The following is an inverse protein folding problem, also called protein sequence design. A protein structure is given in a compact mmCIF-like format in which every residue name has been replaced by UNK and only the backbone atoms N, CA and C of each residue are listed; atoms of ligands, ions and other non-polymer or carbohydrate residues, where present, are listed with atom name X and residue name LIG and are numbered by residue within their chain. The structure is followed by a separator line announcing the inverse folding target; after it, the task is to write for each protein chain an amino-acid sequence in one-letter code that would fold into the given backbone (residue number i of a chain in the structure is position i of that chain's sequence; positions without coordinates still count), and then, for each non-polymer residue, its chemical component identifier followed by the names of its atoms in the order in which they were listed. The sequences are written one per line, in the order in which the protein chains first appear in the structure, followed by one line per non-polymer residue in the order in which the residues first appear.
data_IF_410078674292
#
_entry.id   IF_410078674292
#
_cell.length_a   1.000
_cell.length_b   1.000
_cell.length_c   1.000
_cell.angle_alpha   90.00
_cell.angle_beta   90.00
_cell.angle_gamma   90.00
#
_symmetry.space_group_name_H-M   'P 1'
#
loop_
_entity.id
_entity.type
_entity.pdbx_description
1 polymer ?
#
# COMPACT_ATOMS: atom_id res chain seq x y z
N UNK A 1 1.32 26.26 24.77
CA UNK A 1 0.89 26.33 25.97
C UNK A 1 0.55 28.11 26.07
N UNK A 2 -0.20 29.25 26.35
CA UNK A 2 -1.84 28.90 26.71
C UNK A 2 -2.23 27.84 27.05
N UNK A 3 -2.68 27.58 28.10
CA UNK A 3 -1.79 26.74 29.23
C UNK A 3 -2.61 25.69 30.03
N UNK A 4 -3.55 25.68 30.33
CA UNK A 4 -4.04 24.90 31.20
C UNK A 4 -5.33 24.19 30.93
N UNK A 5 -5.47 24.13 29.45
CA UNK A 5 -7.08 23.47 28.29
C UNK A 5 -6.73 24.46 27.34
N UNK A 6 -7.10 25.56 27.45
CA UNK A 6 -6.02 26.85 27.46
C UNK A 6 -6.54 27.04 29.34
N UNK A 7 -7.47 26.61 30.04
CA UNK A 7 -7.28 26.99 31.26
C UNK A 7 -8.44 26.08 32.27
N UNK A 8 -8.85 25.00 32.15
CA UNK A 8 -9.30 24.02 33.25
C UNK A 8 -8.38 22.54 33.00
N UNK A 9 -7.60 22.04 33.22
CA UNK A 9 -6.17 22.49 34.40
C UNK A 9 -6.07 23.63 35.83
N UNK A 10 -7.02 24.70 35.19
CA UNK A 10 -7.29 26.03 36.20
C UNK A 10 -8.56 25.49 36.92
N UNK A 11 -8.53 24.43 37.56
CA UNK A 11 -9.32 24.13 38.36
C UNK A 11 -9.18 24.23 39.63
N UNK A 12 -10.28 25.50 39.47
CA UNK A 12 -11.17 25.93 40.57
C UNK A 12 -11.66 27.13 40.57
N UNK A 13 -12.97 27.38 40.09
CA UNK A 13 -14.49 28.08 40.73
C UNK A 13 -15.77 28.34 40.14
N UNK A 14 -15.75 28.07 38.76
CA UNK A 14 -16.47 29.12 38.34
C UNK A 14 -17.63 27.56 38.17
N UNK A 15 -17.67 26.82 37.80
CA UNK A 15 -18.75 25.38 37.94
C UNK A 15 -19.50 25.30 39.49
N UNK A 16 -19.58 26.12 40.12
CA UNK A 16 -20.87 25.80 40.98
C UNK A 16 -21.96 26.79 41.05
N UNK A 17 -21.96 27.81 39.77
CA UNK A 17 -22.86 28.75 39.97
C UNK A 17 -23.83 28.95 38.60
N UNK A 18 -23.55 28.19 37.55
CA UNK A 18 -24.09 28.27 36.39
C UNK A 18 -25.70 27.37 36.66
N UNK A 19 -25.80 26.52 37.85
CA UNK A 19 -26.30 25.47 37.64
C UNK A 19 -27.51 26.27 39.43
N UNK A 20 -27.73 27.46 39.33
CA UNK A 20 -28.61 27.88 40.52
C UNK A 20 -29.16 29.31 39.71
N UNK A 21 -29.10 29.71 38.62
CA UNK A 21 -29.60 30.82 38.18
C UNK A 21 -31.04 30.44 36.49
N UNK A 22 -31.47 29.43 37.27
CA UNK A 22 -32.99 29.25 36.59
C UNK A 22 -33.77 29.81 38.22
N UNK A 23 -33.59 31.22 38.25
CA UNK A 23 -34.94 31.99 38.55
C UNK A 23 -34.60 33.72 38.98
N UNK A 24 -35.69 34.34 38.30
CA UNK A 24 -35.97 35.75 38.42
C UNK A 24 -35.22 36.98 38.15
N UNK A 25 -35.54 38.05 37.89
CA UNK A 25 -35.29 39.11 37.93
C UNK A 25 -34.45 40.11 36.90
N UNK A 26 -35.30 40.40 35.62
CA UNK A 26 -35.65 41.79 35.22
C UNK A 26 -34.87 43.00 35.83
N UNK A 27 -34.12 43.47 34.89
CA UNK A 27 -33.75 45.18 35.52
C UNK A 27 -33.02 45.52 34.35
N UNK A 28 -33.63 46.97 33.88
CA UNK A 28 -32.55 47.43 33.10
C UNK A 28 -32.35 48.36 32.90
N UNK A 29 -30.97 48.72 32.24
CA UNK A 29 -29.83 49.82 31.85
C UNK A 29 -29.50 50.24 30.65
N UNK A 30 -30.37 51.31 30.51
CA UNK A 30 -30.13 52.07 29.36
C UNK A 30 -29.03 52.32 27.95
N UNK A 31 -29.54 52.68 26.66
CA UNK A 31 -28.89 52.63 25.65
C UNK A 31 -27.60 54.35 25.73
N UNK A 32 -26.57 54.01 25.49
CA UNK A 32 -25.89 54.81 25.09
C UNK A 32 -25.77 55.01 23.50
N UNK A 33 -25.86 55.94 22.66
CA UNK A 33 -25.72 56.02 21.40
C UNK A 33 -24.60 56.92 21.23
N UNK A 34 -23.40 56.01 20.40
CA UNK A 34 -22.16 56.97 20.07
C UNK A 34 -22.38 57.69 18.50
N UNK A 35 -21.75 58.51 18.00
CA UNK A 35 -22.49 59.19 16.80
C UNK A 35 -21.77 58.45 15.43
N UNK A 36 -22.29 58.23 14.48
CA UNK A 36 -21.64 58.07 13.29
C UNK A 36 -21.00 58.63 12.95
N UNK A 37 -19.49 58.70 12.18
CA UNK A 37 -18.68 59.01 10.86
C UNK A 37 -17.09 58.33 11.71
N UNK A 38 -17.07 57.40 10.84
CA UNK A 38 -15.35 57.15 10.42
C UNK A 38 -15.64 55.44 9.54
N UNK A 39 -15.96 55.81 8.21
CA UNK A 39 -16.02 54.62 7.44
C UNK A 39 -14.28 54.39 7.29
N UNK A 40 -14.04 53.78 8.02
CA UNK A 40 -12.95 52.74 7.63
C UNK A 40 -13.23 51.13 7.13
N UNK A 41 -12.57 51.20 6.33
CA UNK A 41 -12.43 50.02 5.11
C UNK A 41 -12.29 49.16 5.93
N UNK A 42 -12.93 48.64 6.53
CA UNK A 42 -13.14 47.10 7.61
C UNK A 42 -12.38 46.11 6.18
N UNK A 43 -11.20 45.80 6.17
CA UNK A 43 -10.93 44.83 5.29
C UNK A 43 -11.81 43.24 5.50
N UNK A 44 -12.76 43.03 4.65
CA UNK A 44 -14.07 42.23 5.05
C UNK A 44 -13.17 40.81 5.13
N UNK A 45 -12.97 39.94 6.64
CA UNK A 45 -12.54 39.58 7.11
C UNK A 45 -13.19 37.95 6.50
N UNK A 46 -12.27 37.66 5.05
CA UNK A 46 -12.53 36.67 4.13
C UNK A 46 -12.38 35.39 5.13
N UNK A 47 -12.33 34.85 6.00
CA UNK A 47 -11.99 33.67 6.36
C UNK A 47 -13.81 33.64 7.19
N UNK A 48 -13.74 34.83 8.31
CA UNK A 48 -15.21 34.32 8.74
C UNK A 48 -16.25 34.35 7.59
N UNK A 49 -15.92 34.82 6.42
CA UNK A 49 -17.00 34.88 5.53
C UNK A 49 -17.05 33.85 4.36
N UNK A 50 -16.06 32.71 4.44
CA UNK A 50 -16.31 31.78 3.91
C UNK A 50 -17.78 30.77 4.03
N UNK A 51 -18.51 30.43 2.68
CA UNK A 51 -19.12 29.52 2.97
C UNK A 51 -19.17 28.37 3.23
N UNK A 52 -20.18 27.72 3.95
CA UNK A 52 -20.05 26.34 4.48
C UNK A 52 -19.11 25.30 4.18
N UNK A 53 -19.57 25.23 2.70
CA UNK A 53 -18.79 24.01 1.92
C UNK A 53 -17.69 24.11 1.49
N UNK A 54 -16.82 25.62 1.35
CA UNK A 54 -15.29 25.95 1.70
C UNK A 54 -15.14 25.52 2.65
N UNK A 55 -15.29 25.83 4.09
CA UNK A 55 -15.03 25.63 5.64
C UNK A 55 -14.79 23.82 5.26
N UNK A 56 -16.05 23.36 5.02
CA UNK A 56 -16.12 21.81 5.09
C UNK A 56 -14.52 21.13 4.15
N UNK A 57 -14.34 21.76 2.86
CA UNK A 57 -13.61 21.31 1.90
C UNK A 57 -12.39 21.70 2.95
N UNK A 58 -12.18 22.62 3.35
CA UNK A 58 -10.60 22.99 4.16
C UNK A 58 -10.65 21.95 4.89
N UNK A 59 -11.59 21.94 5.73
CA UNK A 59 -11.39 21.06 7.10
C UNK A 59 -11.05 19.99 6.17
N UNK A 60 -11.46 19.18 5.34
CA UNK A 60 -11.36 17.84 4.81
C UNK A 60 -9.84 17.76 4.24
N UNK A 61 -9.10 18.35 4.41
CA UNK A 61 -7.95 18.66 3.96
C UNK A 61 -6.70 18.49 5.34
N UNK A 62 -7.40 18.80 6.52
CA UNK A 62 -6.52 18.74 7.81
C UNK A 62 -6.50 17.44 8.82
N UNK A 63 -5.82 17.68 9.52
CA UNK A 63 -5.75 16.73 10.98
C UNK A 63 -6.93 17.02 11.36
N UNK A 64 -7.56 15.90 12.51
CA UNK A 64 -7.81 16.46 13.62
C UNK A 64 -7.48 17.69 14.19
N UNK A 65 -6.46 17.11 14.91
CA UNK A 65 -5.78 18.34 15.73
C UNK A 65 -5.90 20.03 14.90
N UNK A 66 -5.83 20.20 14.06
CA UNK A 66 -5.52 21.42 13.02
C UNK A 66 -7.03 21.58 12.92
N UNK A 67 -7.88 20.63 12.38
CA UNK A 67 -9.78 21.28 12.38
C UNK A 67 -9.99 21.93 13.84
N UNK A 68 -9.65 21.10 14.89
CA UNK A 68 -10.41 21.43 15.82
C UNK A 68 -9.34 22.97 16.04
N UNK A 69 -8.58 23.07 15.54
CA UNK A 69 -7.65 24.46 16.01
C UNK A 69 -8.16 25.84 15.28
N UNK A 70 -8.91 25.15 14.15
CA UNK A 70 -9.51 26.43 13.44
C UNK A 70 -10.74 26.52 14.18
N UNK A 71 -11.27 26.23 14.97
CA UNK A 71 -12.31 26.66 16.18
C UNK A 71 -12.18 27.62 17.09
N UNK A 72 -10.91 28.29 16.83
CA UNK A 72 -10.47 29.39 17.41
C UNK A 72 -10.80 30.87 16.57
N UNK A 73 -10.76 30.89 15.12
CA UNK A 73 -11.19 31.77 14.20
C UNK A 73 -12.21 33.09 14.00
N UNK A 74 -13.06 32.11 14.50
CA UNK A 74 -14.59 32.33 14.68
C UNK A 74 -15.88 31.90 15.37
N UNK A 75 -17.43 32.55 15.49
CA UNK A 75 -18.16 31.47 15.74
C UNK A 75 -18.33 30.57 15.22
N UNK A 76 -18.34 30.95 13.48
CA UNK A 76 -19.01 29.99 12.57
C UNK A 76 -18.08 28.86 12.16
N UNK A 77 -16.50 28.74 12.79
CA UNK A 77 -15.80 27.66 12.84
C UNK A 77 -15.55 26.30 13.81
N UNK A 78 -16.13 27.33 15.06
CA UNK A 78 -16.25 26.89 16.70
C UNK A 78 -16.47 25.13 16.44
N UNK A 79 -17.57 24.82 16.05
CA UNK A 79 -18.39 23.57 16.00
C UNK A 79 -17.99 23.06 14.74
N UNK A 80 -17.71 23.45 13.66
CA UNK A 80 -17.95 22.59 12.66
C UNK A 80 -17.08 21.37 12.09
N UNK A 81 -15.60 20.73 13.11
CA UNK A 81 -15.08 19.87 13.57
C UNK A 81 -15.87 18.94 14.07
N UNK A 82 -16.71 18.73 14.61
CA UNK A 82 -17.77 17.77 15.37
C UNK A 82 -18.82 17.44 14.57
N UNK A 83 -18.52 17.37 13.02
CA UNK A 83 -19.78 17.18 12.20
C UNK A 83 -18.94 16.79 10.68
N UNK A 84 -17.13 16.34 10.80
CA UNK A 84 -16.68 16.04 9.83
C UNK A 84 -16.82 14.34 9.28
N UNK A 85 -17.12 13.97 8.66
CA UNK A 85 -17.31 12.95 8.19
C UNK A 85 -15.94 12.13 8.01
N UNK A 86 -14.91 12.85 8.28
CA UNK A 86 -13.63 12.12 8.38
C UNK A 86 -13.03 12.06 9.45
N UNK A 87 -12.30 11.34 10.24
CA UNK A 87 -11.58 11.62 12.12
C UNK A 87 -10.23 11.08 11.65
N UNK A 88 -9.31 11.71 11.67
CA UNK A 88 -7.76 11.01 11.23
C UNK A 88 -7.02 11.39 12.71
N UNK A 89 -6.51 10.60 13.16
CA UNK A 89 -5.69 10.46 14.59
C UNK A 89 -4.33 9.89 13.58
N UNK A 90 -3.46 10.45 13.67
CA UNK A 90 -2.07 10.42 13.05
C UNK A 90 -1.39 10.99 13.89
N UNK A 91 0.31 10.33 13.45
CA UNK A 91 1.86 11.42 13.95
C UNK A 91 1.38 12.52 14.21
N UNK A 92 0.73 13.25 13.15
CA UNK A 92 1.11 15.12 13.43
C UNK A 92 -0.45 15.66 14.41
N UNK A 93 -1.52 14.80 14.98
CA UNK A 93 -2.20 15.19 15.83
C UNK A 93 -1.56 15.59 17.08
N UNK A 94 -0.29 14.54 17.43
CA UNK A 94 0.56 14.72 19.20
C UNK A 94 2.12 14.50 18.58
N UNK A 95 2.51 15.71 18.96
CA UNK A 95 3.96 16.31 18.63
C UNK A 95 4.04 16.52 20.53
N UNK A 96 4.04 15.05 21.34
CA UNK A 96 4.78 14.59 22.08
C UNK A 96 6.06 14.69 22.19
N UNK A 97 7.24 15.78 22.36
CA UNK A 97 8.48 15.92 23.26
C UNK A 97 8.48 15.18 24.39
N UNK A 98 8.27 13.86 24.83
CA UNK A 98 8.04 13.39 26.05
C UNK A 98 8.85 11.81 26.25
N UNK A 99 9.67 11.84 27.01
CA UNK A 99 10.66 9.94 27.35
C UNK A 99 9.50 9.57 27.94
N UNK A 100 8.37 9.46 28.57
CA UNK A 100 7.35 9.07 29.25
C UNK A 100 6.05 8.55 28.18
N UNK A 101 6.35 7.21 27.69
CA UNK A 101 5.47 6.81 26.99
C UNK A 101 3.73 6.34 27.36
N UNK A 102 3.14 6.14 28.92
CA UNK A 102 2.42 6.24 29.39
C UNK A 102 1.72 7.41 29.17
N UNK A 103 2.15 8.59 29.70
CA UNK A 103 1.49 9.87 29.81
C UNK A 103 1.55 10.44 27.96
N UNK A 104 1.49 9.70 27.15
CA UNK A 104 1.45 9.92 25.70
C UNK A 104 0.36 9.09 25.46
N UNK A 105 0.53 7.74 25.54
CA UNK A 105 -1.01 7.17 25.68
C UNK A 105 -2.06 7.82 26.24
N UNK A 106 -2.09 8.41 27.57
CA UNK A 106 -3.26 8.85 28.38
C UNK A 106 -3.82 9.57 27.38
N UNK A 107 -2.80 10.57 26.94
CA UNK A 107 -3.21 11.99 26.35
C UNK A 107 -4.11 11.58 24.75
N UNK A 108 -3.49 10.76 24.18
CA UNK A 108 -4.20 10.31 22.91
C UNK A 108 -5.06 9.57 23.29
N UNK A 109 -5.26 8.63 24.37
CA UNK A 109 -6.58 8.07 24.69
C UNK A 109 -7.93 9.23 24.77
N UNK A 110 -7.47 9.83 25.79
CA UNK A 110 -8.35 11.20 26.10
C UNK A 110 -8.24 12.03 24.98
N UNK A 111 -7.64 12.33 23.84
CA UNK A 111 -7.95 13.22 22.88
C UNK A 111 -8.84 12.42 22.14
N UNK A 112 -8.70 10.88 21.32
CA UNK A 112 -9.62 9.97 20.89
C UNK A 112 -10.99 10.04 21.38
N UNK A 113 -11.06 9.88 22.76
CA UNK A 113 -12.51 10.07 23.69
C UNK A 113 -13.44 11.13 23.43
N UNK A 114 -12.50 12.43 23.71
CA UNK A 114 -12.94 13.65 23.62
C UNK A 114 -14.20 14.32 22.37
N UNK A 115 -13.07 13.33 21.63
CA UNK A 115 -13.60 13.30 20.15
C UNK A 115 -14.51 12.46 19.89
N UNK A 116 -14.84 11.62 19.85
CA UNK A 116 -16.16 10.65 20.01
C UNK A 116 -16.70 10.91 20.55
N UNK A 117 -17.03 11.38 22.18
CA UNK A 117 -17.96 11.57 22.66
C UNK A 117 -18.38 13.05 21.96
N UNK A 118 -17.90 14.18 21.41
CA UNK A 118 -18.50 15.36 20.96
C UNK A 118 -19.41 15.28 19.58
N UNK A 119 -18.34 13.93 19.00
CA UNK A 119 -18.97 14.33 17.36
C UNK A 119 -20.69 14.15 17.07
N UNK A 120 -20.92 14.71 16.11
CA UNK A 120 -22.80 14.53 16.03
C UNK A 120 -22.93 14.28 14.52
N UNK A 121 -21.52 14.49 13.57
CA UNK A 121 -22.02 14.02 12.47
C UNK A 121 -22.05 12.56 12.11
N UNK A 122 -22.06 12.12 10.92
CA UNK A 122 -21.77 10.69 10.20
C UNK A 122 -20.12 10.58 10.71
N UNK A 123 -19.80 9.46 10.64
CA UNK A 123 -18.24 8.91 10.49
C UNK A 123 -18.09 8.11 9.04
N UNK A 124 -18.01 8.63 8.23
CA UNK A 124 -17.57 7.69 6.82
C UNK A 124 -15.85 7.02 6.99
N UNK A 125 -15.20 8.07 7.34
CA UNK A 125 -13.68 7.43 7.69
C UNK A 125 -13.03 7.37 8.85
N UNK A 126 -12.31 6.75 9.38
CA UNK A 126 -11.85 6.48 10.38
C UNK A 126 -9.90 6.12 10.23
N UNK A 127 -8.99 7.14 10.98
CA UNK A 127 -7.93 6.20 10.69
C UNK A 127 -7.36 6.76 12.02
N UNK A 128 -6.74 5.45 13.11
CA UNK A 128 -6.23 5.41 13.67
C UNK A 128 -4.83 5.07 13.75
N UNK A 129 -3.54 5.93 13.33
CA UNK A 129 -1.87 5.49 13.12
C UNK A 129 -1.51 6.89 14.24
N UNK A 130 -0.88 5.95 14.96
CA UNK A 130 0.11 6.64 16.30
C UNK A 130 1.42 5.61 16.13
N UNK A 131 2.64 6.09 16.17
CA UNK A 131 3.86 4.84 16.36
C UNK A 131 3.65 4.31 18.63
N UNK A 132 2.86 5.36 18.82
CA UNK A 132 2.93 5.49 20.39
C UNK A 132 1.63 4.86 20.56
N UNK A 133 0.12 4.21 20.12
CA UNK A 133 -0.71 3.18 20.37
C UNK A 133 -0.16 1.50 20.22
N UNK A 134 -0.70 1.65 21.27
CA UNK A 134 -0.61 -0.16 21.94
C UNK A 134 -2.36 -0.72 21.77
N UNK A 135 -2.46 -1.90 20.96
CA UNK A 135 -3.25 -2.96 20.86
C UNK A 135 -3.88 -2.75 22.55
N UNK A 136 -5.45 -2.56 22.58
CA UNK A 136 -5.76 -2.59 23.96
C UNK A 136 -7.44 -1.96 23.98
N UNK A 137 -7.73 -2.21 25.43
CA UNK A 137 -9.66 -1.88 25.32
C UNK A 137 -10.26 -0.58 24.86
N UNK A 138 -9.56 0.19 24.92
CA UNK A 138 -9.20 1.42 24.11
C UNK A 138 -10.03 1.67 23.07
N UNK A 139 -9.34 0.48 22.11
CA UNK A 139 -9.68 0.39 20.38
C UNK A 139 -10.74 0.04 20.79
N UNK A 140 -11.37 -1.27 21.35
CA UNK A 140 -12.02 -2.15 21.36
C UNK A 140 -13.44 -1.56 21.70
N UNK A 141 -13.37 -0.39 22.55
CA UNK A 141 -14.45 0.56 22.66
C UNK A 141 -14.40 2.03 21.39
N UNK A 142 -13.98 1.95 20.81
CA UNK A 142 -13.68 2.93 20.02
C UNK A 142 -14.34 2.02 18.51
N UNK A 143 -13.97 0.95 18.34
CA UNK A 143 -14.46 0.00 17.41
C UNK A 143 -15.35 -0.44 17.56
N UNK A 144 -16.29 -0.58 18.93
CA UNK A 144 -17.12 -1.03 19.19
C UNK A 144 -18.10 0.37 18.95
N UNK A 145 -17.84 1.45 19.37
CA UNK A 145 -18.88 2.82 18.76
C UNK A 145 -18.89 2.84 17.12
N UNK A 146 -17.50 2.51 16.22
CA UNK A 146 -17.63 2.90 15.33
C UNK A 146 -18.41 1.57 14.54
N UNK A 147 -18.83 0.49 14.84
CA UNK A 147 -19.50 0.05 14.29
C UNK A 147 -21.15 -0.17 14.00
N UNK A 148 -21.18 0.75 15.32
CA UNK A 148 -22.48 1.15 15.10
C UNK A 148 -22.80 2.45 14.28
N UNK A 149 -21.98 2.97 13.05
CA UNK A 149 -22.23 4.16 12.48
C UNK A 149 -21.56 3.71 11.07
N UNK A 150 -22.14 4.40 9.68
CA UNK A 150 -22.45 3.91 8.57
C UNK A 150 -20.71 4.21 7.54
N UNK A 151 -19.62 3.51 8.42
CA UNK A 151 -18.32 4.02 8.33
C UNK A 151 -18.31 2.91 7.16
N UNK A 152 -17.48 3.65 5.97
CA UNK A 152 -16.64 3.51 4.60
C UNK A 152 -15.04 2.84 4.68
N UNK A 153 -14.79 3.95 5.40
CA UNK A 153 -13.37 3.55 6.02
C UNK A 153 -12.59 3.29 6.78
N UNK A 154 -12.19 2.43 7.21
CA UNK A 154 -11.58 2.08 8.17
C UNK A 154 -9.42 1.68 8.29
N UNK A 155 -8.99 2.41 9.39
CA UNK A 155 -7.51 2.38 8.99
C UNK A 155 -7.30 2.47 9.96
N UNK A 156 -6.08 1.01 10.79
CA UNK A 156 -6.00 1.28 11.88
C UNK A 156 -4.23 0.44 11.69
N UNK A 157 -3.35 1.06 12.41
CA UNK A 157 -2.14 1.05 12.51
C UNK A 157 -1.11 1.11 14.16
N UNK A 158 -0.89 -0.35 14.43
CA UNK A 158 -0.49 -0.11 15.81
C UNK A 158 1.10 -0.78 15.70
N UNK A 159 1.64 0.21 16.01
CA UNK A 159 2.99 0.06 15.20
C UNK A 159 3.98 -0.13 16.27
N UNK A 160 3.11 -0.97 18.09
CA UNK A 160 4.50 -1.30 18.84
C UNK A 160 3.11 -2.74 19.20
N UNK A 161 3.99 -3.20 20.01
CA UNK A 161 2.98 -4.38 20.86
C UNK A 161 2.90 -5.55 20.08
N UNK A 162 2.40 -6.63 20.14
CA UNK A 162 2.03 -7.85 19.89
C UNK A 162 0.72 -7.35 19.04
N UNK A 163 0.61 -8.33 18.16
CA UNK A 163 -0.76 -8.18 17.24
C UNK A 163 -2.26 -8.57 18.07
N UNK A 164 -2.90 -7.16 17.51
CA UNK A 164 -3.84 -6.14 18.31
C UNK A 164 -4.90 -7.56 17.49
N UNK A 165 -5.57 -8.08 18.34
CA UNK A 165 -7.04 -8.89 18.31
C UNK A 165 -8.46 -8.29 17.93
N UNK A 166 -8.39 -8.40 16.48
CA UNK A 166 -9.21 -7.30 16.16
C UNK A 166 -10.71 -7.64 16.85
N UNK A 167 -11.65 -6.53 17.67
CA UNK A 167 -13.55 -6.65 18.04
C UNK A 167 -13.63 -7.80 16.71
N UNK A 168 -14.46 -8.71 17.45
CA UNK A 168 -15.85 -9.36 16.70
C UNK A 168 -17.01 -8.21 16.02
N UNK A 169 -17.01 -7.37 16.56
CA UNK A 169 -17.78 -6.23 15.77
C UNK A 169 -17.79 -5.40 14.75
N UNK A 170 -16.35 -5.43 14.08
CA UNK A 170 -16.16 -4.78 13.01
C UNK A 170 -16.34 -5.91 11.84
N UNK A 171 -16.46 -6.93 11.67
CA UNK A 171 -17.06 -8.04 11.05
C UNK A 171 -18.13 -8.04 10.51
N UNK A 172 -19.04 -6.92 11.02
CA UNK A 172 -20.74 -6.73 10.78
C UNK A 172 -20.84 -5.25 10.23
N UNK A 173 -19.54 -4.71 9.99
CA UNK A 173 -19.95 -3.51 8.74
C UNK A 173 -19.77 -3.72 7.61
N UNK A 174 -20.97 -3.45 7.39
CA UNK A 174 -21.56 -3.91 6.02
C UNK A 174 -21.24 -2.94 4.84
N UNK A 175 -21.17 -1.33 5.48
CA UNK A 175 -21.19 -0.57 4.24
C UNK A 175 -19.83 0.04 4.51
N UNK A 176 -18.65 -0.77 5.04
CA UNK A 176 -16.59 -0.60 4.62
C UNK A 176 -16.64 -1.09 3.39
N UNK A 177 -15.82 -0.26 2.59
CA UNK A 177 -15.20 0.24 1.54
C UNK A 177 -13.98 -0.31 1.29
N UNK A 178 -13.20 0.69 2.27
CA UNK A 178 -12.13 0.44 2.42
C UNK A 178 -11.61 -0.24 3.55
N UNK A 179 -10.53 -1.63 4.06
CA UNK A 179 -10.11 -1.53 5.75
C UNK A 179 -8.68 -1.90 4.95
N UNK A 180 -7.92 -0.84 5.51
CA UNK A 180 -6.18 -1.22 6.16
C UNK A 180 -6.07 -1.50 7.42
N UNK A 181 -5.26 -2.72 7.83
CA UNK A 181 -4.89 -3.25 8.65
C UNK A 181 -3.52 -3.60 9.10
N UNK A 182 -3.01 -2.91 9.73
CA UNK A 182 -1.28 -2.83 10.26
C UNK A 182 -1.49 -3.68 11.89
N UNK A 183 -0.55 -4.68 11.65
CA UNK A 183 -0.09 -5.73 12.57
C UNK A 183 -1.61 -5.73 13.82
N UNK A 184 -2.22 -6.83 13.12
CA UNK A 184 -3.64 -7.26 13.48
C UNK A 184 -3.60 -8.83 13.30
N UNK A 185 -4.17 -9.14 14.52
CA UNK A 185 -4.38 -10.70 14.57
C UNK A 185 -6.40 -10.98 14.19
N UNK A 186 -6.39 -11.69 12.96
CA UNK A 186 -7.62 -11.40 12.42
C UNK A 186 -8.20 -12.80 12.74
N UNK A 187 -9.32 -13.13 13.05
CA UNK A 187 -10.39 -14.23 13.81
C UNK A 187 -11.93 -14.00 13.24
N UNK A 188 -12.08 -14.05 12.33
CA UNK A 188 -13.71 -13.87 11.58
C UNK A 188 -14.57 -14.74 12.62
N UNK A 189 -15.40 -14.22 13.28
CA UNK A 189 -16.65 -15.10 13.80
C UNK A 189 -17.36 -15.70 13.04
N UNK A 190 -17.98 -17.20 13.17
CA UNK A 190 -18.63 -18.11 12.74
C UNK A 190 -20.06 -17.39 11.61
N UNK A 191 -20.25 -16.21 12.48
CA UNK A 191 -21.28 -15.39 11.78
C UNK A 191 -20.67 -14.22 11.14
N UNK A 192 -19.57 -14.51 10.66
CA UNK A 192 -19.28 -12.98 9.57
C UNK A 192 -19.93 -13.64 8.31
N UNK A 193 -20.60 -12.66 7.71
CA UNK A 193 -21.49 -12.96 6.33
C UNK A 193 -20.60 -12.22 5.56
N UNK A 194 -19.09 -11.33 5.57
CA UNK A 194 -18.51 -11.07 4.65
C UNK A 194 -18.40 -9.59 4.82
N UNK A 195 -17.21 -8.77 4.01
CA UNK A 195 -17.94 -7.44 4.06
C UNK A 195 -18.65 -7.15 2.27
N UNK A 196 -19.90 -7.27 2.33
CA UNK A 196 -20.46 -7.16 1.12
C UNK A 196 -20.24 -5.71 -0.10
N UNK A 197 -19.63 -4.55 1.05
CA UNK A 197 -19.09 -3.33 -0.06
C UNK A 197 -17.90 -2.78 -0.12
N UNK A 198 -17.06 -3.93 -0.31
CA UNK A 198 -15.29 -3.99 0.05
C UNK A 198 -14.90 -4.11 -0.72
N UNK A 199 -14.18 -3.12 -1.95
CA UNK A 199 -13.71 -2.46 -2.76
C UNK A 199 -12.46 -2.41 -2.66
N UNK A 200 -11.53 -2.23 -1.28
CA UNK A 200 -10.06 -1.70 -1.25
C UNK A 200 -9.97 -2.33 0.15
N UNK A 201 -8.91 -3.63 0.35
CA UNK A 201 -8.26 -4.35 1.38
C UNK A 201 -6.78 -4.29 1.47
N UNK A 202 -6.55 -3.83 2.89
CA UNK A 202 -4.91 -3.61 2.50
C UNK A 202 -4.48 -4.16 4.47
N UNK A 203 -3.70 -5.65 4.01
CA UNK A 203 -3.32 -6.56 5.41
C UNK A 203 -1.86 -6.15 5.31
N UNK A 204 -1.48 -5.66 7.05
CA UNK A 204 0.03 -5.59 6.55
C UNK A 204 0.26 -6.13 7.85
N UNK A 205 1.37 -7.50 8.37
CA UNK A 205 1.86 -7.55 9.61
C UNK A 205 0.87 -8.41 10.62
N UNK A 206 0.10 -9.44 9.46
CA UNK A 206 -1.05 -10.10 10.26
C UNK A 206 -0.85 -11.48 10.57
N UNK A 207 -1.71 -11.93 11.85
CA UNK A 207 -2.16 -13.39 11.88
C UNK A 207 -3.07 -14.04 11.34
N UNK A 208 -3.41 -14.79 10.60
CA UNK A 208 -4.20 -15.73 10.43
C UNK A 208 -4.41 -17.00 10.05
N UNK A 209 -5.84 -18.21 10.07
CA UNK A 209 -5.51 -18.95 10.32
C UNK A 209 -6.08 -18.80 8.75
N UNK A 210 -5.40 -20.55 7.91
CA UNK A 210 -5.75 -20.86 6.32
C UNK A 210 -7.30 -20.73 5.74
N UNK A 211 -7.81 -21.11 6.92
CA UNK A 211 -9.54 -21.30 6.54
C UNK A 211 -10.14 -20.45 6.56
N UNK A 212 -9.56 -18.86 7.35
CA UNK A 212 -10.42 -17.82 7.86
C UNK A 212 -9.31 -17.32 6.73
N UNK A 213 -8.43 -16.94 6.21
CA UNK A 213 -8.11 -16.44 4.90
C UNK A 213 -8.90 -16.87 3.72
N UNK A 214 -9.41 -17.49 3.57
CA UNK A 214 -10.04 -18.32 2.40
C UNK A 214 -11.53 -18.02 2.42
N UNK A 215 -12.32 -17.89 3.88
CA UNK A 215 -13.76 -17.63 4.10
C UNK A 215 -13.49 -15.80 3.93
N UNK A 216 -12.45 -14.93 4.38
CA UNK A 216 -12.41 -13.80 4.24
C UNK A 216 -12.11 -13.18 2.47
N UNK A 217 -11.69 -13.64 1.71
CA UNK A 217 -11.48 -13.19 0.62
C UNK A 217 -13.10 -13.88 -0.39
N UNK A 218 -13.45 -14.97 -0.10
CA UNK A 218 -14.27 -15.40 -0.69
C UNK A 218 -15.79 -14.75 -0.36
N UNK A 219 -15.30 -14.23 0.82
CA UNK A 219 -16.78 -13.32 1.37
C UNK A 219 -16.35 -11.55 1.08
N UNK A 220 -15.90 -11.41 0.03
CA UNK A 220 -15.57 -10.21 0.00
C UNK A 220 -16.06 -10.21 -1.63
N UNK A 221 -16.97 -9.78 -2.07
CA UNK A 221 -17.75 -10.11 -3.60
C UNK A 221 -17.32 -8.80 -4.36
N UNK A 222 -17.11 -8.25 -3.83
CA UNK A 222 -17.19 -6.65 -4.91
C UNK A 222 -15.26 -6.03 -4.88
N UNK A 223 -14.62 -6.83 -4.10
CA UNK A 223 -13.13 -6.20 -4.47
C UNK A 223 -12.39 -6.01 -5.66
N UNK A 224 -11.75 -5.11 -5.48
CA UNK A 224 -11.22 -4.45 -6.46
C UNK A 224 -9.70 -4.55 -6.04
N UNK A 225 -9.08 -4.65 -5.47
CA UNK A 225 -7.77 -4.08 -4.86
C UNK A 225 -7.47 -4.64 -3.27
N UNK A 226 -6.31 -5.42 -3.51
CA UNK A 226 -6.03 -6.29 -2.05
C UNK A 226 -4.26 -6.02 -2.31
N UNK A 227 -4.10 -5.84 -0.74
CA UNK A 227 -2.82 -5.51 -0.52
C UNK A 227 -2.61 -6.93 1.09
N UNK A 228 -1.52 -7.56 0.52
CA UNK A 228 -1.11 -8.48 1.34
C UNK A 228 0.39 -8.51 2.03
N UNK A 229 0.78 -8.16 2.80
CA UNK A 229 2.32 -8.25 3.33
C UNK A 229 2.54 -9.02 4.59
N UNK A 230 3.63 -9.48 4.92
CA UNK A 230 4.21 -9.60 6.21
C UNK A 230 3.15 -10.60 7.16
N UNK A 231 2.89 -11.72 6.21
CA UNK A 231 1.60 -12.51 7.46
C UNK A 231 2.18 -14.04 7.92
N UNK A 232 1.44 -14.18 8.62
CA UNK A 232 1.92 -15.88 9.25
C UNK A 232 0.19 -16.51 9.24
N UNK A 233 0.22 -17.70 9.52
CA UNK A 233 -0.63 -18.76 10.65
C UNK A 233 -1.66 -19.24 8.82
N UNK A 234 -1.14 -18.73 7.61
CA UNK A 234 -1.29 -19.35 6.51
C UNK A 234 -0.43 -19.37 5.18
N UNK A 235 -0.65 -20.26 4.39
CA UNK A 235 0.84 -20.58 3.51
C UNK A 235 0.67 -21.02 2.33
N UNK A 236 -1.21 -20.71 1.78
CA UNK A 236 -1.53 -21.30 0.46
C UNK A 236 -2.14 -19.62 -0.07
N UNK A 237 -2.50 -18.98 -0.68
CA UNK A 237 -2.98 -18.05 -1.54
C UNK A 237 -3.84 -18.40 -2.38
N UNK A 238 -4.52 -18.73 -2.07
CA UNK A 238 -6.04 -19.41 -2.79
C UNK A 238 -7.22 -18.07 -2.92
N UNK A 239 -6.47 -17.41 -4.25
CA UNK A 239 -7.35 -15.89 -4.35
C UNK A 239 -8.32 -16.20 -5.20
N UNK A 240 -9.76 -16.18 -4.62
CA UNK A 240 -10.96 -16.26 -5.43
C UNK A 240 -11.99 -15.02 -5.30
N UNK A 241 -11.29 -14.10 -6.59
CA UNK A 241 -12.13 -12.78 -6.40
C UNK A 241 -12.50 -12.08 -7.63
N UNK A 242 -13.95 -12.14 -8.20
CA UNK A 242 -14.03 -11.98 -9.65
C UNK A 242 -13.99 -10.25 -9.85
N UNK A 243 -13.79 -9.86 -9.48
CA UNK A 243 -13.54 -7.71 -9.45
C UNK A 243 -12.21 -7.31 -9.04
N UNK A 244 -11.49 -8.26 -9.07
CA UNK A 244 -10.19 -7.85 -8.48
C UNK A 244 -9.31 -7.50 -9.45
N UNK A 245 -8.87 -6.28 -9.88
CA UNK A 245 -8.01 -5.58 -10.90
C UNK A 245 -6.89 -5.39 -10.51
N UNK A 246 -6.14 -5.35 -9.03
CA UNK A 246 -4.89 -4.83 -8.77
C UNK A 246 -4.56 -6.22 -7.19
N UNK A 247 -3.56 -6.98 -7.45
CA UNK A 247 -3.12 -7.39 -6.45
C UNK A 247 -1.50 -7.65 -5.93
N UNK A 248 -1.26 -6.88 -5.11
CA UNK A 248 0.10 -6.97 -4.11
C UNK A 248 0.38 -7.70 -3.13
N UNK A 249 1.10 -8.33 -3.01
CA UNK A 249 1.57 -9.30 -1.98
C UNK A 249 3.22 -9.77 -1.50
N UNK A 250 3.56 -9.59 -0.27
CA UNK A 250 5.04 -9.90 0.26
C UNK A 250 5.02 -10.59 1.19
N UNK A 251 5.72 -11.82 1.71
CA UNK A 251 5.21 -12.58 2.34
C UNK A 251 6.51 -13.95 2.37
N UNK A 252 6.09 -14.70 3.34
CA UNK A 252 6.64 -16.29 3.36
C UNK A 252 5.03 -17.15 2.98
N UNK A 253 4.74 -18.18 1.91
CA UNK A 253 3.68 -18.80 1.02
C UNK A 253 4.29 -19.86 0.26
N UNK A 254 3.95 -20.71 0.40
CA UNK A 254 4.08 -22.41 -0.68
C UNK A 254 3.77 -22.45 -1.99
N UNK A 255 2.18 -21.52 -2.06
CA UNK A 255 1.75 -21.71 -3.15
C UNK A 255 0.46 -20.61 -3.40
N UNK A 256 0.44 -20.00 -4.69
CA UNK A 256 -0.53 -18.80 -5.34
C UNK A 256 -1.24 -19.66 -6.48
N UNK A 257 -2.61 -19.04 -5.91
CA UNK A 257 -3.78 -19.86 -6.74
C UNK A 257 -4.62 -18.87 -7.40
N UNK A 258 -4.65 -18.26 -8.19
CA UNK A 258 -5.78 -17.37 -8.84
C UNK A 258 -7.37 -17.69 -9.15
N UNK A 259 -7.95 -17.99 -9.00
CA UNK A 259 -9.42 -18.54 -9.32
C UNK A 259 -10.36 -17.43 -9.40
N UNK A 260 -10.89 -17.61 -10.91
CA UNK A 260 -12.01 -16.41 -11.25
C UNK A 260 -11.20 -15.05 -11.09
N UNK A 261 -10.07 -14.78 -11.73
CA UNK A 261 -9.92 -13.51 -11.36
C UNK A 261 -9.25 -12.74 -12.61
N UNK A 262 -10.29 -12.62 -13.65
CA UNK A 262 -10.18 -12.23 -14.89
C UNK A 262 -10.23 -10.41 -15.71
N UNK A 263 -10.01 -10.29 -14.23
CA UNK A 263 -10.07 -8.50 -14.75
C UNK A 263 -8.56 -8.66 -14.06
N UNK A 264 -7.50 -8.76 -13.03
CA UNK A 264 -6.49 -8.43 -12.48
C UNK A 264 -5.85 -8.04 -14.05
N UNK A 265 -5.16 -6.74 -13.73
CA UNK A 265 -4.18 -6.17 -14.36
C UNK A 265 -3.32 -5.69 -14.10
N UNK A 266 -2.54 -5.85 -12.47
CA UNK A 266 -1.36 -5.65 -12.01
C UNK A 266 -1.14 -6.45 -10.82
N UNK A 267 -0.06 -7.09 -11.16
CA UNK A 267 0.17 -8.33 -9.98
C UNK A 267 1.34 -8.01 -9.26
N UNK A 268 1.64 -8.06 -8.31
CA UNK A 268 2.81 -7.88 -7.85
C UNK A 268 3.42 -8.48 -6.32
N UNK A 269 4.21 -9.83 -6.62
CA UNK A 269 4.49 -10.67 -5.62
C UNK A 269 5.65 -11.00 -5.53
N UNK A 270 6.25 -10.90 -4.18
CA UNK A 270 7.64 -11.09 -3.47
C UNK A 270 7.01 -12.06 -2.58
N UNK A 271 7.82 -13.41 -2.65
CA UNK A 271 8.18 -14.79 -1.64
C UNK A 271 9.67 -14.56 -1.15
N UNK A 272 9.67 -14.45 -0.19
CA UNK A 272 11.00 -13.67 0.72
C UNK A 272 12.00 -14.66 1.10
N UNK A 273 11.20 -16.03 0.89
CA UNK A 273 12.64 -17.10 1.40
C UNK A 273 12.70 -17.83 0.17
N UNK A 274 13.69 -18.65 0.09
CA UNK A 274 13.70 -19.60 -0.89
C UNK A 274 13.22 -21.51 -0.56
N UNK A 275 12.05 -21.68 -0.58
CA UNK A 275 11.56 -22.19 0.07
C UNK A 275 11.37 -23.69 -1.32
N UNK A 276 11.87 -23.26 -2.28
CA UNK A 276 12.25 -24.56 -3.34
C UNK A 276 13.21 -25.92 -3.12
N UNK A 277 14.06 -25.80 -2.13
CA UNK A 277 14.78 -26.81 -1.33
C UNK A 277 13.77 -27.55 -0.66
N UNK A 278 12.89 -27.43 -0.21
CA UNK A 278 11.79 -28.01 0.34
C UNK A 278 10.61 -29.42 -0.87
N UNK A 279 11.35 -30.39 -0.20
CA UNK A 279 11.04 -31.86 -1.41
C UNK A 279 9.07 -32.18 -1.50
N UNK A 280 8.69 -31.58 -0.52
CA UNK A 280 7.23 -31.43 -0.57
C UNK A 280 6.60 -30.74 -1.09
N UNK A 281 6.97 -29.49 -2.19
CA UNK A 281 6.61 -28.27 -2.97
C UNK A 281 5.64 -29.00 -4.64
N UNK A 282 6.97 -30.07 -4.95
CA UNK A 282 6.28 -30.60 -6.22
C UNK A 282 5.11 -31.44 -6.36
N UNK A 283 3.75 -31.24 -6.21
CA UNK A 283 2.55 -32.10 -6.92
C UNK A 283 2.63 -32.39 -8.42
N UNK A 284 2.72 -33.32 -8.37
CA UNK A 284 3.13 -33.82 -9.72
C UNK A 284 2.90 -33.03 -10.73
N UNK A 285 4.05 -33.36 -11.45
CA UNK A 285 4.59 -32.80 -12.86
C UNK A 285 3.45 -31.74 -13.34
N UNK A 286 2.87 -30.60 -12.91
CA UNK A 286 2.41 -29.28 -13.04
C UNK A 286 3.57 -28.11 -13.05
N UNK A 287 3.25 -27.00 -14.05
CA UNK A 287 4.64 -26.07 -13.94
C UNK A 287 3.76 -24.92 -13.12
N UNK A 288 4.61 -24.48 -12.03
CA UNK A 288 3.91 -23.31 -11.16
C UNK A 288 3.76 -22.29 -12.07
N UNK A 289 4.39 -21.83 -13.08
CA UNK A 289 4.26 -21.05 -14.44
C UNK A 289 2.95 -20.46 -15.03
N UNK A 290 2.45 -22.15 -15.28
CA UNK A 290 1.39 -22.30 -16.13
C UNK A 290 0.03 -22.25 -15.44
N UNK A 291 0.49 -23.06 -14.39
CA UNK A 291 -0.29 -22.53 -13.21
C UNK A 291 -0.87 -21.04 -12.59
N UNK A 292 0.11 -20.37 -12.46
CA UNK A 292 -0.08 -19.02 -12.54
C UNK A 292 -0.82 -18.28 -13.43
N UNK A 293 -0.33 -18.44 -14.66
CA UNK A 293 -0.81 -17.60 -15.65
C UNK A 293 -2.13 -17.91 -16.36
N UNK A 294 -2.67 -19.14 -15.76
CA UNK A 294 -3.62 -20.12 -16.15
C UNK A 294 -5.43 -19.05 -16.43
N UNK A 295 -5.38 -18.30 -15.28
CA UNK A 295 -6.74 -17.16 -14.77
C UNK A 295 -6.03 -15.73 -14.88
N UNK A 296 -5.22 -15.59 -15.68
CA UNK A 296 -4.56 -13.99 -15.66
C UNK A 296 -4.52 -13.28 -17.26
N UNK A 297 -5.95 -13.28 -18.21
CA UNK A 297 -5.48 -13.23 -19.48
C UNK A 297 -5.78 -11.60 -19.48
N UNK A 298 -5.74 -10.65 -18.88
CA UNK A 298 -5.27 -9.15 -18.90
C UNK A 298 -4.48 -8.52 -17.78
N UNK A 299 -3.44 -9.37 -18.12
CA UNK A 299 -2.91 -8.44 -17.27
C UNK A 299 -1.87 -7.64 -17.93
N UNK A 300 -1.98 -6.35 -16.96
CA UNK A 300 -1.09 -5.65 -18.39
C UNK A 300 0.74 -5.01 -17.07
N UNK A 301 0.49 -5.20 -16.38
CA UNK A 301 1.78 -4.98 -15.45
C UNK A 301 1.76 -5.92 -14.22
N UNK A 302 3.13 -6.41 -14.48
CA UNK A 302 3.93 -7.89 -13.36
C UNK A 302 4.99 -7.76 -13.18
N UNK A 303 5.14 -7.41 -11.48
CA UNK A 303 6.17 -7.36 -10.60
C UNK A 303 6.05 -8.72 -10.10
N UNK A 304 7.92 -9.23 -10.54
CA UNK A 304 8.33 -10.31 -9.57
C UNK A 304 9.45 -10.25 -8.83
N UNK A 305 8.98 -10.41 -7.98
CA UNK A 305 10.58 -9.89 -6.42
C UNK A 305 10.69 -10.58 -5.40
N UNK A 306 11.53 -10.50 -4.90
CA UNK A 306 12.70 -11.67 -4.25
C UNK A 306 12.77 -13.07 -4.77
N UNK A 307 12.51 -14.20 -4.29
CA UNK A 307 12.49 -15.33 -4.80
C UNK A 307 11.35 -16.10 -5.67
N UNK A 308 10.34 -15.37 -5.84
CA UNK A 308 8.89 -15.77 -6.20
C UNK A 308 9.06 -15.93 -8.29
N UNK A 309 10.63 -15.25 -9.23
CA UNK A 309 11.16 -16.34 -10.07
C UNK A 309 11.37 -17.27 -9.81
N UNK A 310 11.99 -17.62 -9.04
CA UNK A 310 12.51 -19.56 -8.77
C UNK A 310 11.11 -20.27 -8.18
N UNK A 311 10.78 -19.98 -7.32
CA UNK A 311 8.98 -20.36 -7.02
C UNK A 311 8.73 -21.01 -8.71
N UNK A 312 8.36 -19.54 -9.50
CA UNK A 312 8.20 -19.91 -10.86
C UNK A 312 8.46 -20.36 -12.11
N UNK A 313 10.02 -20.86 -11.53
CA UNK A 313 10.74 -21.88 -12.41
C UNK A 313 10.88 -23.27 -11.72
N UNK A 314 10.14 -23.55 -10.79
CA UNK A 314 10.18 -24.85 -10.42
C UNK A 314 9.10 -25.85 -11.26
N UNK A 315 9.51 -27.23 -11.89
CA UNK A 315 8.69 -27.66 -13.01
C UNK A 315 8.89 -27.51 -14.30
N UNK A 316 8.49 -28.17 -15.32
CA UNK A 316 8.86 -27.77 -16.44
C UNK A 316 7.99 -26.34 -17.46
N UNK A 317 9.07 -25.50 -17.68
CA UNK A 317 9.36 -24.37 -18.15
C UNK A 317 9.32 -24.32 -19.72
N UNK A 318 8.19 -24.30 -20.37
CA UNK A 318 7.94 -24.22 -21.62
C UNK A 318 8.80 -22.91 -22.57
N UNK A 319 9.38 -23.03 -23.54
CA UNK A 319 9.86 -22.12 -24.37
C UNK A 319 9.06 -20.80 -24.58
N UNK A 320 7.65 -20.61 -24.16
CA UNK A 320 6.53 -19.83 -24.61
C UNK A 320 5.20 -19.99 -23.68
N UNK A 321 4.34 -19.03 -22.66
CA UNK A 321 3.23 -19.83 -22.58
C UNK A 321 2.28 -19.88 -23.86
N UNK A 322 1.72 -21.16 -23.41
CA UNK A 322 0.29 -21.50 -24.43
C UNK A 322 -0.67 -19.95 -24.79
N UNK A 323 -0.78 -19.30 -23.48
CA UNK A 323 -1.90 -18.15 -23.94
C UNK A 323 -0.93 -17.10 -23.44
N UNK A 324 -0.45 -15.94 -24.96
CA UNK A 324 0.40 -14.97 -24.61
C UNK A 324 -0.18 -13.59 -23.80
N UNK A 325 0.36 -13.08 -23.25
CA UNK A 325 -0.07 -11.87 -22.51
C UNK A 325 0.12 -10.92 -23.38
N UNK A 326 -1.15 -10.71 -23.78
CA UNK A 326 -0.89 -9.59 -25.02
C UNK A 326 -0.71 -7.97 -24.42
N UNK A 327 -1.83 -8.31 -23.23
CA UNK A 327 -1.92 -6.23 -22.71
C UNK A 327 -0.54 -6.61 -21.61
N UNK A 328 0.35 -6.83 -21.47
CA UNK A 328 1.30 -7.01 -20.61
C UNK A 328 2.47 -5.65 -21.51
N UNK A 329 2.79 -5.08 -20.45
CA UNK A 329 3.46 -3.58 -21.04
C UNK A 329 3.98 -3.01 -20.09
N UNK A 330 4.21 -3.66 -18.92
CA UNK A 330 5.34 -3.60 -17.66
C UNK A 330 5.60 -4.65 -17.03
N UNK A 331 6.57 -5.57 -17.14
CA UNK A 331 7.23 -6.19 -16.98
C UNK A 331 8.54 -6.16 -15.67
N UNK A 332 8.54 -6.21 -14.43
CA UNK A 332 9.76 -5.81 -13.38
C UNK A 332 9.94 -7.45 -12.96
N UNK A 333 11.25 -8.20 -13.27
CA UNK A 333 11.83 -9.49 -12.05
C UNK A 333 13.24 -9.02 -11.62
N UNK A 334 13.17 -9.71 -10.56
CA UNK A 334 13.91 -9.77 -9.82
C UNK A 334 14.35 -11.44 -9.88
N UNK A 335 15.92 -11.42 -10.38
CA UNK A 335 16.49 -12.56 -11.24
C UNK A 335 18.05 -13.04 -10.61
N UNK A 336 18.02 -14.27 -10.25
CA UNK A 336 19.32 -14.71 -10.23
C UNK A 336 20.13 -14.83 -11.77
N UNK A 337 20.80 -14.40 -11.93
CA UNK A 337 21.58 -14.58 -13.66
C UNK A 337 22.31 -15.79 -13.85
N UNK A 338 22.38 -16.58 -12.32
CA UNK A 338 23.54 -17.35 -12.39
C UNK A 338 22.50 -18.54 -12.29
N UNK A 339 21.25 -18.78 -11.94
CA UNK A 339 20.16 -19.91 -12.21
C UNK A 339 19.89 -20.10 -13.68
N UNK A 340 19.98 -21.28 -14.31
CA UNK A 340 19.66 -21.39 -15.82
C UNK A 340 18.06 -21.43 -15.65
N UNK A 341 17.27 -21.91 -14.75
CA UNK A 341 15.62 -22.48 -14.58
C UNK A 341 15.10 -21.45 -15.13
N UNK A 342 15.39 -20.02 -13.89
CA UNK A 342 15.36 -18.70 -13.61
C UNK A 342 15.75 -17.91 -15.15
N UNK A 343 16.26 -17.88 -15.64
CA UNK A 343 16.77 -17.07 -17.41
C UNK A 343 16.19 -18.05 -18.25
N UNK A 344 15.49 -19.07 -18.11
CA UNK A 344 14.76 -19.50 -18.80
C UNK A 344 13.27 -19.29 -18.75
N UNK A 345 12.90 -19.08 -17.16
CA UNK A 345 11.77 -18.56 -16.66
C UNK A 345 11.29 -17.54 -17.56
N UNK A 346 12.50 -16.31 -17.54
CA UNK A 346 12.31 -14.74 -17.65
C UNK A 346 12.65 -14.67 -19.12
N UNK A 347 13.09 -15.51 -20.04
CA UNK A 347 12.66 -16.15 -21.32
C UNK A 347 11.43 -16.18 -21.92
N UNK A 348 10.71 -17.03 -21.03
CA UNK A 348 10.02 -17.65 -21.38
C UNK A 348 8.78 -16.07 -21.24
N UNK A 349 8.62 -15.58 -20.34
CA UNK A 349 7.90 -14.33 -19.75
C UNK A 349 7.65 -13.69 -21.05
N UNK A 350 9.15 -13.40 -21.56
CA UNK A 350 9.82 -12.30 -22.82
C UNK A 350 8.87 -12.24 -24.14
N UNK A 351 9.14 -13.88 -24.19
CA UNK A 351 8.62 -14.31 -24.91
C UNK A 351 6.92 -14.39 -25.69
N UNK A 352 6.13 -14.52 -24.38
CA UNK A 352 5.21 -14.52 -24.17
C UNK A 352 4.19 -12.65 -24.03
N UNK A 353 5.28 -12.03 -24.12
CA UNK A 353 5.12 -10.66 -23.73
C UNK A 353 5.15 -9.79 -25.64
N UNK A 354 4.04 -9.55 -26.14
CA UNK A 354 4.51 -9.10 -27.64
C UNK A 354 4.34 -7.19 -27.94
N UNK A 355 3.89 -7.05 -26.73
CA UNK A 355 3.20 -5.87 -26.33
C UNK A 355 4.26 -4.87 -25.39
N UNK A 356 5.05 -5.70 -25.00
CA UNK A 356 6.01 -4.89 -23.98
C UNK A 356 6.71 -3.76 -23.88
N UNK A 357 6.38 -2.73 -23.39
CA UNK A 357 6.65 -1.67 -23.25
C UNK A 357 7.73 -1.30 -22.66
N UNK A 358 7.45 -1.56 -20.90
CA UNK A 358 8.92 -0.87 -19.99
C UNK A 358 8.99 -2.80 -19.35
N UNK A 359 10.78 -2.75 -19.58
CA UNK A 359 10.76 -3.53 -18.49
C UNK A 359 12.24 -3.05 -17.93
N UNK A 360 11.81 -3.53 -16.61
CA UNK A 360 12.58 -3.74 -15.42
C UNK A 360 13.17 -4.73 -14.85
N UNK A 361 14.82 -5.30 -15.03
CA UNK A 361 15.43 -6.23 -13.72
C UNK A 361 16.47 -6.29 -12.75
N UNK A 362 16.37 -7.04 -11.89
CA UNK A 362 17.04 -6.63 -10.82
C UNK A 362 17.89 -7.88 -10.19
N UNK A 363 19.13 -7.57 -10.39
CA UNK A 363 19.93 -9.27 -10.54
C UNK A 363 19.96 -9.22 -8.97
N UNK A 364 19.86 -10.63 -8.23
CA UNK A 364 20.44 -11.19 -7.01
C UNK A 364 22.30 -11.43 -7.01
N UNK A 365 22.86 -10.44 -6.00
CA UNK A 365 23.53 -11.04 -6.24
C UNK A 365 24.36 -12.08 -4.88
N UNK A 366 23.29 -12.30 -3.88
CA UNK A 366 23.15 -13.04 -2.92
C UNK A 366 23.70 -14.74 -3.31
N UNK A 367 23.34 -15.26 -4.62
CA UNK A 367 23.97 -16.68 -4.87
C UNK A 367 24.59 -16.93 -5.71
N UNK A 368 25.44 -15.91 -5.85
CA UNK A 368 26.90 -16.15 -6.96
C UNK A 368 27.63 -17.27 -6.56
N UNK A 369 27.41 -18.69 -6.00
CA UNK A 369 28.51 -19.53 -6.13
C UNK A 369 29.09 -19.83 -7.29
N UNK A 370 30.33 -20.25 -7.34
CA UNK A 370 31.23 -20.51 -8.07
C UNK A 370 30.92 -21.15 -8.79
N UNK A 371 30.88 -21.18 -10.50
CA UNK A 371 30.84 -22.55 -11.72
C UNK A 371 28.89 -22.94 -11.44
N UNK A 372 28.06 -22.37 -12.99
CA UNK A 372 28.80 -22.74 -14.03
C UNK A 372 28.93 -21.62 -14.91
N UNK A 373 29.77 -21.80 -15.61
CA UNK A 373 29.59 -20.39 -17.07
C UNK A 373 28.63 -21.01 -17.89
N UNK A 374 27.38 -21.01 -18.05
CA UNK A 374 26.57 -21.63 -18.98
C UNK A 374 26.64 -19.88 -20.10
N UNK A 375 27.69 -19.92 -20.37
CA UNK A 375 28.12 -19.18 -21.55
C UNK A 375 26.91 -19.55 -22.75
N UNK A 376 26.20 -18.86 -23.19
CA UNK A 376 25.32 -18.70 -24.55
C UNK A 376 23.55 -18.83 -24.55
N UNK A 377 23.06 -19.70 -23.64
CA UNK A 377 21.41 -18.57 -23.14
C UNK A 377 20.92 -17.89 -24.31
N UNK A 378 21.60 -16.50 -24.50
CA UNK A 378 21.27 -15.63 -24.72
C UNK A 378 21.76 -14.98 -26.07
N UNK A 379 22.66 -15.83 -26.43
CA UNK A 379 23.66 -16.02 -28.01
C UNK A 379 23.87 -16.76 -28.43
N UNK A 380 23.20 -18.09 -28.48
CA UNK A 380 22.67 -19.17 -29.31
C UNK A 380 21.03 -19.36 -29.27
N UNK A 381 21.08 -18.85 -30.67
CA UNK A 381 20.10 -19.34 -31.57
C UNK A 381 19.81 -17.53 -32.78
N UNK A 382 21.05 -17.67 -33.55
CA UNK A 382 20.12 -16.77 -34.60
C UNK A 382 19.30 -17.09 -35.64
N UNK A 383 18.28 -17.96 -34.91
CA UNK A 383 17.06 -18.36 -35.88
C UNK A 383 15.81 -17.93 -35.38
N UNK A 384 15.82 -17.11 -34.41
CA UNK A 384 14.20 -16.39 -33.66
C UNK A 384 14.42 -15.28 -35.01
N UNK A 385 13.34 -15.29 -35.24
CA UNK A 385 12.38 -13.90 -35.85
C UNK A 385 12.02 -13.32 -35.09
N UNK A 386 12.74 -12.73 -33.50
CA UNK A 386 12.09 -12.05 -32.18
C UNK A 386 12.36 -10.81 -32.36
N UNK A 387 11.33 -10.22 -32.08
CA UNK A 387 11.55 -8.60 -32.06
C UNK A 387 10.95 -8.06 -30.86
N UNK A 388 11.25 -7.15 -30.61
CA UNK A 388 10.81 -6.41 -29.17
C UNK A 388 10.40 -4.91 -29.78
N UNK A 389 9.09 -5.21 -30.58
CA UNK A 389 8.48 -4.25 -31.49
C UNK A 389 8.23 -3.16 -30.68
N UNK A 390 7.97 -3.03 -29.42
CA UNK A 390 7.24 -2.15 -28.50
C UNK A 390 8.07 -1.50 -27.13
N UNK A 391 8.94 -2.31 -27.23
CA UNK A 391 9.97 -2.40 -26.24
C UNK A 391 10.83 -0.74 -25.84
N UNK A 392 10.43 0.25 -25.17
CA UNK A 392 10.84 1.28 -25.58
C UNK A 392 12.05 2.16 -23.66
N UNK A 393 11.08 0.98 -22.98
CA UNK A 393 12.40 1.50 -21.88
C UNK A 393 12.81 0.43 -21.04
N UNK A 394 13.81 0.19 -20.82
CA UNK A 394 14.64 -0.97 -20.20
C UNK A 394 15.34 -0.46 -18.78
N UNK A 395 15.35 -0.92 -17.50
CA UNK A 395 15.92 -0.62 -16.74
C UNK A 395 16.55 -1.85 -15.88
N UNK A 396 18.01 -2.06 -15.75
CA UNK A 396 19.10 -3.11 -15.52
C UNK A 396 19.37 -2.73 -14.23
N UNK A 397 19.38 -3.16 -13.10
CA UNK A 397 19.54 -2.90 -11.50
C UNK A 397 20.59 -3.78 -11.13
N UNK A 398 21.16 -3.58 -10.03
CA UNK A 398 22.47 -4.88 -9.67
C UNK A 398 23.22 -5.02 -10.20
N UNK A 399 23.59 -4.80 -11.82
CA UNK A 399 24.60 -5.25 -12.57
C UNK A 399 26.14 -5.56 -12.20
N UNK A 400 26.16 -6.15 -12.07
CA UNK A 400 28.39 -6.62 -12.08
C UNK A 400 29.34 -7.06 -12.76
N UNK A 401 28.32 -6.73 -14.35
CA UNK A 401 29.06 -7.30 -15.84
C UNK A 401 29.78 -8.64 -15.99
N UNK A 402 29.06 -9.86 -15.59
CA UNK A 402 29.33 -11.00 -15.21
C UNK A 402 28.73 -11.89 -16.54
N UNK A 403 29.01 -12.13 -17.72
CA UNK A 403 28.93 -12.99 -18.89
C UNK A 403 27.64 -13.02 -19.34
N UNK A 404 26.77 -13.57 -18.45
CA UNK A 404 25.12 -13.55 -18.40
C UNK A 404 24.32 -12.62 -18.25
N UNK A 405 24.85 -11.70 -17.55
CA UNK A 405 24.19 -10.36 -18.07
C UNK A 405 24.72 -9.92 -19.17
N UNK A 406 26.03 -9.43 -19.19
CA UNK A 406 26.17 -9.36 -20.45
C UNK A 406 25.34 -9.30 -21.96
N UNK A 407 25.36 -11.00 -21.66
CA UNK A 407 24.78 -11.29 -22.87
C UNK A 407 23.01 -11.24 -23.11
N UNK A 408 22.55 -11.04 -21.65
CA UNK A 408 21.23 -10.40 -21.66
C UNK A 408 21.28 -8.98 -22.06
N UNK A 409 21.82 -8.48 -21.84
CA UNK A 409 21.88 -6.87 -22.32
C UNK A 409 22.03 -6.63 -23.88
N UNK A 410 22.78 -7.62 -24.24
CA UNK A 410 23.18 -7.67 -25.75
C UNK A 410 21.82 -8.16 -26.35
N UNK A 411 21.57 -9.13 -25.82
CA UNK A 411 19.84 -9.54 -26.65
C UNK A 411 19.08 -8.53 -26.56
N UNK A 412 19.20 -7.53 -24.93
CA UNK A 412 18.06 -6.59 -25.68
C UNK A 412 18.43 -5.89 -26.32
N UNK A 413 19.56 -4.90 -26.41
CA UNK A 413 19.86 -4.28 -27.31
C UNK A 413 19.63 -4.57 -28.89
N UNK A 414 19.96 -6.19 -29.22
CA UNK A 414 20.29 -6.30 -30.88
C UNK A 414 18.70 -6.48 -31.16
N UNK A 415 17.54 -7.08 -30.31
CA UNK A 415 16.12 -7.57 -30.60
C UNK A 415 15.61 -6.30 -30.27
N UNK A 416 15.69 -5.33 -29.70
CA UNK A 416 14.49 -4.18 -29.46
C UNK A 416 14.86 -2.91 -30.58
N UNK A 417 14.06 -2.87 -31.97
CA UNK A 417 13.92 -1.61 -32.88
C UNK A 417 13.39 -0.27 -32.34
N UNK A 418 12.59 -0.15 -31.38
CA UNK A 418 12.19 0.95 -31.18
C UNK A 418 12.68 1.52 -29.18
N UNK A 419 13.69 1.03 -28.91
CA UNK A 419 13.91 1.10 -27.61
C UNK A 419 14.75 2.91 -27.55
N UNK A 420 13.92 3.62 -26.79
CA UNK A 420 14.31 4.68 -26.62
C UNK A 420 15.47 4.92 -25.73
N UNK A 421 15.61 4.20 -24.62
CA UNK A 421 16.06 4.56 -22.97
C UNK A 421 16.54 2.90 -22.32
N UNK A 422 17.81 2.89 -22.39
CA UNK A 422 18.21 1.35 -21.46
C UNK A 422 19.02 2.07 -20.44
N UNK A 423 18.56 1.77 -18.92
CA UNK A 423 19.07 2.54 -18.15
C UNK A 423 19.89 1.00 -16.80
N UNK A 424 21.37 1.67 -16.91
CA UNK A 424 22.06 0.41 -16.17
C UNK A 424 22.41 0.98 -14.55
N UNK A 425 22.38 0.39 -13.98
CA UNK A 425 22.51 0.55 -12.54
C UNK A 425 23.70 -0.39 -11.95
N UNK A 426 24.77 -0.46 -11.36
CA UNK A 426 25.79 -1.37 -11.33
C UNK A 426 25.41 -1.98 -9.48
N UNK A 427 25.58 -3.27 -9.67
CA UNK A 427 26.02 -3.95 -8.10
C UNK A 427 27.09 -3.35 -7.05
N UNK A 428 27.67 -2.52 -7.33
CA UNK A 428 29.01 -2.02 -6.70
C UNK A 428 29.72 -0.61 -7.53
N UNK A 429 30.69 0.03 -7.08
CA UNK A 429 31.45 0.85 -7.58
C UNK A 429 32.61 0.59 -7.87
N UNK A 430 32.99 -1.03 -7.84
CA UNK A 430 34.04 -1.73 -8.24
C UNK A 430 33.60 -2.39 -10.18
N UNK A 431 34.81 -2.14 -10.45
CA UNK A 431 34.65 -2.62 -11.88
C UNK A 431 33.67 -1.59 -12.91
N UNK A 432 32.94 -0.49 -12.61
CA UNK A 432 32.20 0.28 -13.06
C UNK A 432 32.58 0.50 -14.11
N UNK A 433 33.70 1.24 -14.42
CA UNK A 433 34.40 1.74 -15.72
C UNK A 433 34.56 0.39 -16.80
N UNK A 434 34.99 -0.58 -16.06
CA UNK A 434 34.76 -2.28 -17.30
C UNK A 434 33.56 -2.17 -18.05
N UNK A 435 32.59 -2.46 -17.21
CA UNK A 435 31.47 -2.39 -17.16
C UNK A 435 30.77 -1.49 -18.42
N UNK A 436 31.16 -0.36 -17.76
CA UNK A 436 30.95 0.98 -19.33
C UNK A 436 31.31 0.67 -20.02
N UNK A 437 32.79 0.54 -20.55
CA UNK A 437 33.24 -0.20 -21.83
C UNK A 437 32.55 -1.59 -22.62
N UNK A 438 32.63 -1.98 -21.52
CA UNK A 438 31.41 -3.18 -22.52
C UNK A 438 30.30 -2.80 -23.05
N UNK A 439 29.78 -2.17 -22.29
CA UNK A 439 28.06 -1.82 -22.80
C UNK A 439 28.18 -0.81 -24.21
N UNK A 440 29.32 0.24 -24.23
CA UNK A 440 29.50 1.08 -25.27
C UNK A 440 30.16 0.09 -26.48
N UNK A 441 30.78 -0.80 -26.51
CA UNK A 441 30.87 -2.03 -27.18
C UNK A 441 29.72 -2.42 -27.96
N UNK A 442 28.78 -3.15 -27.34
CA UNK A 442 27.10 -3.82 -27.57
C UNK A 442 26.58 -2.75 -28.92
N UNK A 443 26.37 -3.26 -29.61
CA UNK A 443 25.57 -3.23 -31.20
C UNK A 443 23.86 -2.75 -30.48
N UNK A 444 23.07 -2.05 -31.24
CA UNK A 444 22.06 -1.44 -31.25
C UNK A 444 21.04 -1.92 -32.39
N UNK A 445 19.88 -2.19 -32.31
CA UNK A 445 19.01 -2.06 -33.24
C UNK A 445 18.28 -0.77 -33.77
N UNK A 446 17.84 0.21 -31.95
CA UNK A 446 17.59 1.31 -32.35
C UNK A 446 18.60 2.31 -32.29
N UNK A 447 18.62 3.26 -33.25
CA UNK A 447 19.77 4.60 -33.55
C UNK A 447 19.20 5.12 -32.63
N UNK A 448 18.17 5.70 -32.08
CA UNK A 448 17.22 6.28 -30.93
C UNK A 448 17.66 5.46 -29.16
N UNK A 449 18.18 4.24 -29.35
CA UNK A 449 18.33 4.44 -27.59
C UNK A 449 19.63 4.56 -27.07
N UNK A 450 19.16 5.88 -26.01
CA UNK A 450 20.53 5.79 -24.71
C UNK A 450 20.76 5.03 -24.36
N UNK A 451 21.59 4.97 -23.82
CA UNK A 451 22.29 4.16 -22.40
C UNK A 451 22.74 4.89 -21.26
N UNK A 452 21.84 5.01 -20.61
CA UNK A 452 22.38 6.37 -19.32
C UNK A 452 22.89 4.94 -18.25
N UNK A 453 24.30 5.19 -18.05
CA UNK A 453 24.51 4.54 -16.93
C UNK A 453 24.69 5.33 -15.57
N UNK A 454 23.85 4.95 -14.14
CA UNK A 454 23.78 5.25 -12.97
C UNK A 454 24.70 5.32 -11.69
N UNK A 455 25.67 5.81 -11.01
CA UNK A 455 26.21 5.39 -9.72
C UNK A 455 25.61 4.71 -9.13
N UNK A 456 26.14 3.95 -8.17
CA UNK A 456 25.77 2.82 -7.32
C UNK A 456 24.93 3.45 -6.04
#
# INVERSE_FOLDING_TARGET
MLLWVVEIIENRFCWYHCLRETRHKVYCLEERKLPSSLAMDMELDKITNLPGHIIDKILSLLSIRDAVRMSVLSSKWRFKWVTLPFLMFDNQCISISSQDQTLVKNKLVNIVDHVLLLHTGPIHKFRLSHRDFLGGSDIDRWILYLSRTPIREFILEIWKGQHYKLPSCLYNCQSLIHLELFNSLLKPPPTFKGFMSLKSLDLQHIIMAQDAFENLISSCPLLERFTLMNFDGFTHLNIHAPNLQFFDTGGVFYDVNFKNTFLLATVSIGLYVDITNDKNLADGNSSNLLKFFAHLPRIQRLEIQSYFLKYLSAGDVPGKLPVPCIDLTHLSIRVNFSSVEENLTALCLLRSSPNLQELEMLARPEEQTHLETFTNLWKEEEHWNYSFAHLRVVKLTGISGVGPQLDFINFLLAYSPVLEKMTVKPASGDGAWELIKQLLRLRRASVRAEIIYLDP
#
